data_IF_100757845503
#
_entry.id   IF_100757845503
#
_cell.length_a   1.000
_cell.length_b   1.000
_cell.length_c   1.000
_cell.angle_alpha   90.00
_cell.angle_beta   90.00
_cell.angle_gamma   90.00
#
_symmetry.space_group_name_H-M   'P 1'
#
loop_
_entity.id
_entity.type
_entity.pdbx_description
1 polymer ?
#
# COMPACT_ATOMS: atom_id res chain seq x y z
N UNK A 1 -24.47 -85.73 -16.81
CA UNK A 1 -24.37 -85.57 -18.45
C UNK A 1 -24.29 -84.74 -18.93
N UNK A 2 -23.45 -84.86 -20.50
CA UNK A 2 -23.34 -83.68 -21.17
C UNK A 2 -22.96 -82.36 -21.04
N UNK A 3 -21.42 -82.16 -21.25
CA UNK A 3 -20.91 -81.89 -22.35
C UNK A 3 -21.57 -81.07 -22.99
N UNK A 4 -21.23 -79.87 -23.77
CA UNK A 4 -20.81 -79.24 -25.00
C UNK A 4 -19.72 -78.01 -25.23
N UNK A 5 -18.65 -78.34 -25.79
CA UNK A 5 -17.52 -77.28 -26.43
C UNK A 5 -17.95 -76.89 -27.38
N UNK A 6 -17.82 -75.37 -27.66
CA UNK A 6 -17.72 -74.38 -28.46
C UNK A 6 -16.25 -73.44 -28.67
N UNK A 7 -15.95 -73.45 -29.52
CA UNK A 7 -14.81 -73.27 -30.34
C UNK A 7 -14.27 -71.30 -29.90
N UNK A 8 -12.88 -71.09 -29.64
CA UNK A 8 -12.24 -70.12 -30.06
C UNK A 8 -12.12 -69.83 -31.29
N UNK A 9 -12.13 -68.02 -32.00
CA UNK A 9 -12.30 -67.70 -32.70
C UNK A 9 -12.63 -66.08 -32.53
N UNK A 10 -12.17 -65.26 -32.15
CA UNK A 10 -11.34 -64.20 -32.77
C UNK A 10 -10.88 -63.18 -32.37
N UNK A 11 -9.37 -63.07 -31.94
CA UNK A 11 -8.70 -62.24 -31.56
C UNK A 11 -7.75 -61.38 -32.24
N UNK A 12 -8.71 -60.78 -32.98
CA UNK A 12 -8.30 -59.53 -34.01
C UNK A 12 -9.19 -57.72 -33.74
N UNK A 13 -10.40 -58.30 -33.41
CA UNK A 13 -10.86 -56.50 -33.13
C UNK A 13 -10.95 -56.09 -31.66
N UNK A 14 -10.07 -56.85 -30.91
CA UNK A 14 -9.90 -55.92 -29.61
C UNK A 14 -8.74 -54.73 -29.55
N UNK A 15 -7.83 -55.35 -30.63
CA UNK A 15 -6.82 -54.19 -31.10
C UNK A 15 -7.21 -52.82 -31.34
N UNK A 16 -7.89 -52.59 -32.00
CA UNK A 16 -8.12 -50.96 -32.75
C UNK A 16 -9.09 -50.26 -31.95
N UNK A 17 -9.60 -50.88 -30.94
CA UNK A 17 -10.60 -49.78 -29.93
C UNK A 17 -9.90 -49.43 -28.62
N UNK A 18 -8.59 -50.05 -28.22
CA UNK A 18 -7.73 -49.68 -27.34
C UNK A 18 -6.66 -48.23 -27.76
N UNK A 19 -6.61 -47.90 -29.06
CA UNK A 19 -5.79 -46.96 -29.74
C UNK A 19 -6.86 -45.67 -29.73
N UNK A 20 -8.06 -45.90 -29.50
CA UNK A 20 -8.67 -44.21 -30.12
C UNK A 20 -9.15 -43.62 -28.59
N UNK A 21 -9.31 -45.03 -27.26
CA UNK A 21 -9.56 -44.13 -26.00
C UNK A 21 -7.90 -43.31 -25.19
N UNK A 22 -7.25 -43.94 -25.65
CA UNK A 22 -5.58 -43.56 -25.25
C UNK A 22 -5.44 -41.88 -25.56
N UNK A 23 -5.99 -41.77 -26.51
CA UNK A 23 -5.56 -40.14 -27.13
C UNK A 23 -6.63 -39.37 -27.02
N UNK A 24 -7.52 -38.95 -26.48
CA UNK A 24 -8.62 -38.61 -25.84
C UNK A 24 -8.54 -37.70 -24.63
N UNK A 25 -8.14 -38.19 -23.79
CA UNK A 25 -7.45 -38.31 -22.35
C UNK A 25 -6.31 -37.10 -21.89
N UNK A 26 -6.07 -36.38 -23.25
CA UNK A 26 -4.73 -35.52 -22.77
C UNK A 26 -4.85 -33.78 -23.12
N UNK A 27 -6.22 -33.55 -23.28
CA UNK A 27 -6.58 -32.07 -23.67
C UNK A 27 -7.23 -32.16 -21.83
N UNK A 28 -6.19 -31.78 -21.16
CA UNK A 28 -6.77 -30.94 -20.16
C UNK A 28 -6.52 -29.06 -21.17
N UNK A 29 -7.83 -28.56 -20.57
CA UNK A 29 -8.03 -27.19 -20.31
C UNK A 29 -7.46 -26.96 -19.49
N UNK A 30 -6.00 -26.13 -19.94
CA UNK A 30 -5.45 -25.42 -19.91
C UNK A 30 -6.23 -24.26 -18.97
N UNK A 31 -6.72 -24.25 -17.85
CA UNK A 31 -7.02 -23.05 -17.45
C UNK A 31 -6.20 -21.99 -17.12
N UNK A 32 -5.49 -21.47 -18.26
CA UNK A 32 -5.15 -20.13 -18.59
C UNK A 32 -6.58 -19.58 -17.01
N UNK A 33 -5.72 -19.39 -15.78
CA UNK A 33 -5.80 -18.51 -14.66
C UNK A 33 -5.85 -17.05 -15.40
N UNK A 34 -6.55 -16.53 -16.65
CA UNK A 34 -6.49 -14.91 -16.78
C UNK A 34 -6.02 -14.35 -15.05
N UNK A 35 -5.00 -14.01 -14.78
CA UNK A 35 -4.86 -13.26 -13.94
C UNK A 35 -6.09 -11.61 -14.34
N UNK A 36 -6.63 -11.94 -13.65
CA UNK A 36 -7.52 -11.05 -14.09
C UNK A 36 -6.45 -9.50 -13.47
N UNK A 37 -6.54 -8.94 -14.84
CA UNK A 37 -6.05 -7.81 -14.54
C UNK A 37 -6.72 -6.59 -14.17
N UNK A 38 -6.48 -6.34 -12.53
CA UNK A 38 -7.51 -5.65 -12.49
C UNK A 38 -7.04 -4.40 -12.89
N UNK A 39 -8.33 -3.90 -13.36
CA UNK A 39 -8.48 -2.38 -14.03
C UNK A 39 -7.54 -1.09 -12.97
N UNK A 40 -6.36 -1.11 -13.66
CA UNK A 40 -5.96 0.63 -13.10
C UNK A 40 -7.02 1.90 -13.22
N UNK A 41 -6.58 2.62 -11.80
CA UNK A 41 -7.27 3.80 -11.90
C UNK A 41 -7.39 4.22 -13.43
N UNK A 42 -8.50 4.84 -13.65
CA UNK A 42 -9.00 5.39 -15.18
C UNK A 42 -7.67 6.49 -14.99
N UNK A 43 -7.57 6.58 -16.49
CA UNK A 43 -6.59 7.69 -16.58
C UNK A 43 -6.99 9.04 -16.27
N UNK A 44 -8.05 9.58 -16.19
CA UNK A 44 -8.74 10.90 -15.76
C UNK A 44 -8.88 11.03 -14.43
N UNK A 45 -8.56 10.08 -13.74
CA UNK A 45 -8.77 9.71 -12.49
C UNK A 45 -7.56 10.06 -11.95
N UNK A 46 -6.57 9.04 -12.34
CA UNK A 46 -5.21 9.26 -12.06
C UNK A 46 -4.45 9.87 -12.68
N UNK A 47 -5.07 10.99 -12.93
CA UNK A 47 -4.35 12.64 -13.34
C UNK A 47 -4.17 13.25 -12.46
N UNK A 48 -5.16 12.90 -11.00
CA UNK A 48 -5.00 13.77 -9.90
C UNK A 48 -3.90 13.95 -9.15
N UNK A 49 -3.02 12.88 -9.24
CA UNK A 49 -1.41 12.68 -8.90
C UNK A 49 -0.65 12.19 -10.06
N UNK A 50 -0.87 13.82 -11.00
CA UNK A 50 0.55 13.54 -11.96
C UNK A 50 0.70 14.72 -11.44
N UNK A 51 2.64 14.62 -12.10
CA UNK A 51 3.59 15.35 -11.95
C UNK A 51 4.82 15.36 -12.28
N UNK A 52 5.17 16.55 -12.72
CA UNK A 52 6.12 16.92 -13.67
C UNK A 52 7.58 15.77 -13.38
N UNK A 53 7.55 15.03 -14.06
CA UNK A 53 8.69 13.40 -13.91
C UNK A 53 9.86 14.23 -14.41
N UNK A 54 10.78 14.68 -13.15
CA UNK A 54 12.40 14.81 -14.22
C UNK A 54 13.28 13.75 -14.01
N UNK A 55 14.32 14.08 -14.88
CA UNK A 55 15.07 12.43 -15.11
C UNK A 55 16.11 12.34 -13.89
N UNK A 56 16.25 13.56 -12.74
CA UNK A 56 17.00 13.05 -11.58
C UNK A 56 16.19 13.76 -10.98
N UNK A 57 15.54 13.57 -9.69
CA UNK A 57 14.91 14.22 -8.43
C UNK A 57 16.38 14.94 -7.80
N UNK A 58 16.99 16.34 -7.76
CA UNK A 58 17.48 16.80 -7.23
C UNK A 58 17.35 16.34 -5.31
N UNK A 59 18.42 16.14 -4.76
CA UNK A 59 18.24 15.88 -3.73
C UNK A 59 19.81 16.33 -2.74
N UNK A 60 19.76 16.39 -1.47
CA UNK A 60 20.52 17.02 -0.34
C UNK A 60 20.95 15.77 0.22
N UNK A 61 21.70 15.59 0.49
CA UNK A 61 22.37 14.36 1.90
C UNK A 61 22.61 15.60 2.94
N UNK A 62 21.68 15.21 3.98
CA UNK A 62 22.31 15.68 5.46
C UNK A 62 23.28 15.00 6.09
N UNK A 63 23.62 14.02 5.19
CA UNK A 63 25.15 12.87 5.70
C UNK A 63 24.26 11.58 6.66
N UNK A 64 25.30 11.32 6.74
CA UNK A 64 25.17 9.66 8.10
C UNK A 64 25.12 10.69 9.03
N UNK A 65 23.54 10.66 9.84
CA UNK A 65 23.52 10.66 11.38
C UNK A 65 23.70 9.88 12.35
N UNK A 66 23.78 8.33 11.67
CA UNK A 66 23.91 7.16 12.73
C UNK A 66 24.08 6.18 11.98
N UNK A 67 25.16 5.32 12.20
CA UNK A 67 25.67 4.05 11.85
C UNK A 67 25.18 3.28 13.24
N UNK A 68 24.57 1.86 12.96
CA UNK A 68 24.22 1.07 13.34
C UNK A 68 25.13 -0.27 13.14
N UNK A 69 25.03 -1.64 13.92
CA UNK A 69 26.09 -2.66 13.43
C UNK A 69 24.98 -2.96 12.47
N UNK A 70 23.99 -2.92 11.62
CA UNK A 70 23.13 -3.06 10.38
C UNK A 70 22.99 -2.58 9.10
N UNK A 71 23.15 -1.01 9.34
CA UNK A 71 22.70 -0.65 8.67
C UNK A 71 23.55 0.84 9.23
N UNK A 72 22.89 1.74 8.22
CA UNK A 72 23.58 3.67 8.27
C UNK A 72 21.96 4.24 7.90
N UNK A 73 22.09 5.16 8.81
CA UNK A 73 20.56 5.97 8.96
C UNK A 73 21.13 7.44 8.25
N UNK A 74 20.40 8.10 7.61
CA UNK A 74 20.66 9.07 7.00
C UNK A 74 20.11 10.10 6.65
N UNK A 75 19.95 11.39 6.45
CA UNK A 75 19.06 12.13 5.70
C UNK A 75 18.85 12.80 5.09
N UNK A 76 18.04 13.05 4.14
CA UNK A 76 17.94 13.78 2.79
C UNK A 76 16.49 14.50 2.80
N UNK A 77 16.71 16.05 1.70
CA UNK A 77 16.04 16.64 1.43
C UNK A 77 15.69 16.06 -0.21
N UNK A 78 14.37 16.14 -0.52
CA UNK A 78 14.74 16.24 -2.54
C UNK A 78 13.95 17.73 -2.81
N UNK A 79 13.81 18.02 -3.38
CA UNK A 79 13.25 19.22 -3.89
C UNK A 79 12.41 18.53 -5.20
N UNK A 80 10.79 19.27 -4.53
CA UNK A 80 9.73 19.06 -5.48
C UNK A 80 9.01 19.95 -6.13
N UNK A 81 9.46 19.59 -7.64
CA UNK A 81 8.52 21.16 -8.08
C UNK A 81 7.40 21.07 -8.48
N UNK A 82 6.63 22.31 -7.82
CA UNK A 82 5.12 22.52 -7.40
C UNK A 82 4.61 23.32 -8.69
N UNK A 83 3.76 23.75 -8.67
CA UNK A 83 2.73 24.66 -9.36
C UNK A 83 3.24 26.21 -9.35
N UNK A 84 3.70 26.21 -8.06
CA UNK A 84 3.76 27.82 -7.18
C UNK A 84 5.27 27.99 -7.05
N UNK A 85 6.05 26.79 -7.24
CA UNK A 85 7.48 27.03 -7.17
C UNK A 85 8.41 25.46 -7.07
N UNK A 86 8.62 25.44 -5.86
CA UNK A 86 9.30 24.01 -4.91
C UNK A 86 9.07 23.64 -3.37
N UNK A 87 8.77 22.30 -3.31
CA UNK A 87 8.40 21.78 -2.30
C UNK A 87 9.63 21.15 -1.31
N UNK A 88 10.21 21.13 -0.03
CA UNK A 88 11.08 20.21 -0.01
C UNK A 88 10.55 19.10 1.03
N UNK A 89 10.89 17.71 0.07
CA UNK A 89 10.49 16.32 1.04
C UNK A 89 11.66 15.86 1.89
N UNK A 90 11.36 15.47 3.09
CA UNK A 90 12.24 15.54 4.22
C UNK A 90 12.57 13.53 4.04
N UNK A 91 13.63 13.10 4.02
CA UNK A 91 13.76 11.78 4.02
C UNK A 91 14.36 11.32 5.17
N UNK A 92 14.28 10.18 5.74
CA UNK A 92 15.26 9.48 6.68
C UNK A 92 15.18 7.96 6.07
N UNK A 93 16.61 7.69 5.43
CA UNK A 93 16.80 6.35 5.10
C UNK A 93 17.27 5.54 5.66
N UNK A 94 17.01 4.64 5.54
CA UNK A 94 17.89 3.23 6.76
C UNK A 94 17.55 2.27 5.84
N UNK A 95 19.61 2.51 5.06
CA UNK A 95 20.25 1.26 4.28
C UNK A 95 20.88 0.17 4.80
N UNK A 96 20.83 -1.21 5.19
CA UNK A 96 21.90 -2.02 5.35
C UNK A 96 23.12 -1.88 4.72
N UNK A 97 24.03 -2.80 5.34
CA UNK A 97 25.49 -2.52 5.03
C UNK A 97 26.01 -3.73 4.33
N UNK A 98 25.02 -3.99 3.47
CA UNK A 98 25.26 -5.38 2.91
C UNK A 98 25.59 -4.48 1.26
N UNK A 99 26.34 -4.74 0.53
CA UNK A 99 26.49 -4.40 -0.74
C UNK A 99 25.14 -5.03 -1.74
N UNK A 100 24.86 -4.21 -2.43
CA UNK A 100 23.83 -4.85 -3.62
C UNK A 100 22.28 -3.72 -3.69
N UNK A 101 21.23 -4.10 -4.33
CA UNK A 101 20.29 -3.81 -4.15
C UNK A 101 19.28 -4.32 -3.36
N UNK A 102 18.33 -3.50 -2.57
CA UNK A 102 17.77 -4.16 -1.37
C UNK A 102 16.59 -3.90 -1.85
N UNK A 103 15.49 -5.00 -0.97
CA UNK A 103 14.00 -5.03 -1.38
C UNK A 103 13.92 -3.64 -0.39
N UNK A 104 12.75 -3.00 -0.74
CA UNK A 104 12.32 -1.44 -0.41
C UNK A 104 10.97 -0.74 0.45
N UNK A 105 11.03 -0.49 1.72
CA UNK A 105 9.98 -0.28 2.15
C UNK A 105 9.90 1.24 2.35
N UNK A 106 8.66 2.02 1.59
CA UNK A 106 8.41 3.23 1.78
C UNK A 106 7.27 3.31 3.00
N UNK A 107 7.62 4.29 4.31
CA UNK A 107 6.92 4.69 5.45
C UNK A 107 6.20 6.09 5.35
N UNK A 108 5.14 5.55 5.98
CA UNK A 108 4.30 7.33 5.60
C UNK A 108 3.33 7.13 7.27
N UNK A 109 3.90 8.20 7.77
CA UNK A 109 3.54 8.35 9.35
C UNK A 109 2.11 8.69 9.48
N UNK A 110 2.05 8.51 10.34
CA UNK A 110 0.30 8.96 11.12
C UNK A 110 0.46 10.25 10.78
N UNK A 111 -0.54 11.37 10.69
CA UNK A 111 -1.25 12.35 11.27
C UNK A 111 -0.80 12.86 13.35
N UNK A 112 0.09 13.89 13.23
CA UNK A 112 0.46 15.29 14.81
C UNK A 112 1.63 15.34 14.78
N UNK A 113 0.94 16.51 15.46
CA UNK A 113 1.96 17.75 15.35
C UNK A 113 3.49 16.95 15.92
N UNK A 114 3.07 16.04 16.99
CA UNK A 114 4.42 15.61 17.57
C UNK A 114 5.08 13.93 16.64
N UNK A 115 4.38 14.07 15.85
CA UNK A 115 4.50 12.24 14.84
C UNK A 115 5.33 12.65 13.62
N UNK A 116 6.46 12.59 13.72
CA UNK A 116 7.08 12.58 12.75
C UNK A 116 7.80 10.90 12.17
N UNK A 117 8.32 10.89 11.22
CA UNK A 117 8.90 9.68 10.20
C UNK A 117 9.90 9.02 10.87
N UNK A 118 10.33 9.67 11.70
CA UNK A 118 11.03 8.82 13.02
C UNK A 118 10.71 7.70 14.09
N UNK A 119 9.11 7.88 14.05
CA UNK A 119 8.46 6.70 14.32
C UNK A 119 9.66 5.06 14.01
N UNK A 120 9.32 5.25 12.76
CA UNK A 120 9.35 3.90 12.17
C UNK A 120 10.59 3.63 12.22
N UNK A 121 11.58 4.74 12.59
CA UNK A 121 13.39 4.09 12.75
C UNK A 121 13.57 2.53 13.37
N UNK A 122 13.30 2.58 13.99
CA UNK A 122 13.34 1.24 15.08
C UNK A 122 13.28 0.00 14.03
N UNK A 123 12.16 0.27 13.37
CA UNK A 123 11.44 -0.91 12.60
C UNK A 123 12.11 -1.04 11.71
N UNK A 124 12.39 -0.16 10.60
CA UNK A 124 13.31 0.29 9.62
C UNK A 124 14.63 -0.36 10.04
N UNK A 125 15.48 -0.15 11.23
CA UNK A 125 16.65 -0.46 11.35
C UNK A 125 16.56 -2.61 11.56
N UNK A 126 14.99 -2.80 12.08
CA UNK A 126 14.89 -4.40 12.41
C UNK A 126 14.85 -4.94 11.01
N UNK A 127 14.46 -4.61 10.10
CA UNK A 127 14.38 -4.83 8.59
C UNK A 127 15.36 -4.93 7.99
N UNK A 128 16.19 -3.70 7.83
CA UNK A 128 17.97 -3.42 7.73
C UNK A 128 19.02 -4.82 7.77
N UNK A 129 18.54 -5.35 9.14
CA UNK A 129 19.48 -6.45 9.79
C UNK A 129 18.49 -7.75 9.13
N UNK A 130 18.13 -7.47 8.27
CA UNK A 130 17.44 -8.35 7.29
C UNK A 130 17.41 -8.48 6.10
N UNK A 131 18.31 -7.32 5.30
CA UNK A 131 18.33 -6.92 4.05
C UNK A 131 17.93 -6.03 3.63
N UNK A 132 16.63 -5.88 4.15
CA UNK A 132 15.95 -4.77 3.42
C UNK A 132 15.87 -3.26 3.80
N UNK A 133 15.77 -2.59 2.96
CA UNK A 133 16.27 -0.99 2.93
C UNK A 133 14.81 -0.33 3.24
N UNK A 134 15.42 1.02 3.59
CA UNK A 134 13.93 1.29 3.94
C UNK A 134 13.94 3.23 3.58
N UNK A 135 12.76 3.43 3.16
CA UNK A 135 12.76 5.15 2.83
C UNK A 135 11.57 5.50 4.10
N UNK A 136 11.70 6.77 5.23
CA UNK A 136 11.07 7.10 5.80
C UNK A 136 10.39 8.41 5.51
N UNK A 137 9.11 9.18 4.40
CA UNK A 137 9.13 10.32 3.79
C UNK A 137 8.14 11.02 5.10
N UNK A 138 8.35 12.51 5.39
CA UNK A 138 7.78 13.12 6.24
C UNK A 138 6.92 13.74 5.21
N UNK A 139 5.54 13.60 6.04
CA UNK A 139 4.27 13.71 5.57
C UNK A 139 3.67 14.81 6.16
N UNK A 140 2.90 16.09 5.52
CA UNK A 140 2.69 17.47 5.95
C UNK A 140 1.06 17.26 6.62
N UNK A 141 0.60 15.77 7.32
CA UNK A 141 -0.24 15.95 8.16
C UNK A 141 0.20 16.16 9.51
N UNK A 142 0.00 17.38 10.26
CA UNK A 142 0.74 18.32 11.10
C UNK A 142 -0.94 17.59 12.37
N UNK A 143 -2.38 17.54 11.80
CA UNK A 143 -2.85 17.68 12.60
C UNK A 143 -3.76 16.69 12.20
N UNK A 144 -4.89 15.92 12.84
CA UNK A 144 -5.92 15.19 12.21
C UNK A 144 -6.91 15.80 12.26
N UNK A 145 -7.46 15.41 10.64
CA UNK A 145 -8.24 16.53 9.49
C UNK A 145 -7.56 17.52 9.13
N UNK A 146 -6.51 17.27 8.08
CA UNK A 146 -5.84 18.21 7.27
C UNK A 146 -6.30 19.54 7.26
N UNK A 147 -6.98 20.22 8.03
CA UNK A 147 -7.48 20.84 7.32
C UNK A 147 -6.74 22.85 7.81
N UNK A 148 -7.15 23.41 6.74
CA UNK A 148 -6.69 24.82 7.12
C UNK A 148 -7.66 25.54 7.56
N UNK A 149 -7.69 26.76 8.61
CA UNK A 149 -8.92 27.11 9.38
C UNK A 149 -9.19 28.21 7.95
N UNK A 150 -8.24 28.67 7.53
CA UNK A 150 -8.48 29.73 6.14
C UNK A 150 -8.34 29.47 5.08
N UNK A 151 -8.49 28.33 4.34
CA UNK A 151 -8.91 27.32 3.36
C UNK A 151 -8.98 25.70 3.58
N UNK A 152 -9.94 25.92 3.31
CA UNK A 152 -10.86 24.11 3.52
C UNK A 152 -10.77 23.36 2.32
N UNK A 153 -10.69 24.17 1.25
CA UNK A 153 -9.95 23.31 -0.13
C UNK A 153 -8.59 23.03 0.01
N UNK A 154 -8.06 23.62 0.56
CA UNK A 154 -6.42 22.72 0.67
C UNK A 154 -6.30 21.59 1.28
N UNK A 155 -7.08 20.97 2.07
CA UNK A 155 -7.04 19.66 2.17
C UNK A 155 -6.71 18.36 1.17
N UNK A 156 -7.58 18.51 0.64
CA UNK A 156 -7.88 18.20 -0.79
C UNK A 156 -6.13 17.82 -1.41
N UNK A 157 -5.73 19.03 -1.26
CA UNK A 157 -4.32 19.38 -2.19
C UNK A 157 -3.27 18.76 -1.24
N UNK A 158 -3.34 18.74 -0.16
CA UNK A 158 -2.40 17.97 1.01
C UNK A 158 -1.87 16.80 0.98
N UNK A 159 -3.28 16.19 0.51
CA UNK A 159 -3.39 14.57 0.58
C UNK A 159 -2.91 14.11 -0.55
N UNK A 160 -3.29 15.14 -1.53
CA UNK A 160 -2.64 14.53 -3.12
C UNK A 160 -1.11 14.84 -2.80
N UNK A 161 -0.43 15.63 -2.94
CA UNK A 161 0.71 16.40 -2.40
C UNK A 161 1.02 15.27 -1.34
N UNK A 162 0.71 14.64 -0.60
CA UNK A 162 1.65 13.56 0.37
C UNK A 162 1.75 12.14 -0.65
N UNK A 163 0.46 12.22 -1.63
CA UNK A 163 0.88 10.73 -2.80
C UNK A 163 2.13 11.27 -3.56
N UNK A 164 1.58 12.42 -4.35
CA UNK A 164 3.08 13.04 -4.96
C UNK A 164 4.40 12.71 -4.64
N UNK A 165 4.42 13.40 -3.25
CA UNK A 165 5.93 13.38 -2.66
C UNK A 165 5.99 11.87 -2.66
N UNK A 166 5.22 10.75 -2.02
CA UNK A 166 6.09 9.53 -1.79
C UNK A 166 5.88 8.72 -3.24
N UNK A 167 5.48 9.19 -4.28
CA UNK A 167 5.63 8.91 -5.92
C UNK A 167 7.28 9.16 -5.93
N UNK A 168 7.93 10.24 -5.50
CA UNK A 168 9.04 11.15 -5.91
C UNK A 168 10.31 10.76 -5.05
N UNK A 169 9.81 10.04 -3.92
CA UNK A 169 10.59 9.69 -3.02
C UNK A 169 11.24 8.17 -3.76
N UNK A 170 9.59 7.39 -4.12
CA UNK A 170 10.29 6.30 -5.41
C UNK A 170 11.08 6.48 -6.68
N UNK A 171 10.61 7.51 -7.47
CA UNK A 171 11.69 8.18 -8.29
C UNK A 171 13.21 7.93 -7.85
N UNK A 172 13.50 9.08 -6.48
CA UNK A 172 14.82 8.83 -6.56
C UNK A 172 15.30 7.97 -5.84
N UNK A 173 14.50 6.85 -5.27
CA UNK A 173 15.27 4.94 -4.91
C UNK A 173 15.45 5.06 -6.03
N UNK A 174 15.00 4.93 -7.10
CA UNK A 174 15.10 4.03 -8.65
C UNK A 174 16.55 4.97 -9.23
N UNK A 175 17.08 5.59 -8.97
CA UNK A 175 18.21 6.18 -9.47
C UNK A 175 19.46 5.57 -8.31
N UNK A 176 18.77 4.90 -7.26
CA UNK A 176 20.16 4.95 -6.33
C UNK A 176 20.37 3.56 -6.07
N UNK A 177 22.00 3.21 -6.46
CA UNK A 177 22.33 1.52 -6.55
C UNK A 177 21.58 0.67 -5.65
N UNK A 178 21.79 0.75 -4.14
CA UNK A 178 21.34 0.65 -2.88
C UNK A 178 19.84 0.10 -3.02
N UNK A 179 18.85 0.75 -3.82
CA UNK A 179 17.32 0.59 -3.49
C UNK A 179 16.95 -0.29 -5.04
N UNK A 180 16.34 -1.86 -4.36
CA UNK A 180 15.47 -2.61 -5.55
C UNK A 180 13.71 -1.66 -5.23
N UNK A 181 13.42 -1.07 -6.35
CA UNK A 181 12.41 -0.50 -6.62
C UNK A 181 11.15 -1.37 -6.79
N UNK A 182 11.90 -2.72 -7.66
CA UNK A 182 10.53 -3.41 -8.49
C UNK A 182 10.31 -4.87 -7.03
N UNK A 183 10.57 -4.33 -5.67
CA UNK A 183 10.11 -5.52 -4.87
C UNK A 183 10.23 -4.32 -3.90
N UNK A 184 9.44 -3.30 -3.91
CA UNK A 184 8.89 -2.11 -3.44
C UNK A 184 7.50 -2.57 -2.73
N UNK A 185 7.49 -2.10 -0.87
CA UNK A 185 6.57 -2.65 -0.43
C UNK A 185 6.09 -1.10 0.23
N UNK A 186 4.84 -0.55 0.74
CA UNK A 186 5.02 0.76 1.34
C UNK A 186 3.89 0.51 2.75
N UNK A 187 4.14 1.13 3.59
CA UNK A 187 3.75 1.07 4.97
C UNK A 187 3.14 2.24 5.32
N UNK A 188 2.10 1.92 5.57
CA UNK A 188 1.03 3.27 6.31
C UNK A 188 0.15 3.43 7.60
N UNK A 189 0.28 4.05 8.28
CA UNK A 189 -0.33 4.12 9.90
C UNK A 189 -1.33 5.25 9.04
N UNK A 190 -2.64 4.88 9.96
CA UNK A 190 -3.55 6.05 9.55
C UNK A 190 -4.12 6.89 8.71
N UNK A 191 -3.22 8.58 8.61
CA UNK A 191 -3.50 9.21 7.41
C UNK A 191 -2.13 8.55 6.56
N UNK A 192 -1.38 8.40 6.81
CA UNK A 192 -0.45 7.64 5.98
C UNK A 192 -0.75 6.11 5.32
N UNK A 193 -1.66 5.17 6.00
CA UNK A 193 -2.08 4.10 5.45
C UNK A 193 -3.08 5.08 4.79
N UNK A 194 -4.21 6.02 4.59
CA UNK A 194 -4.82 7.13 3.28
C UNK A 194 -4.34 6.89 1.97
N UNK A 195 -2.72 7.53 2.54
CA UNK A 195 -1.94 8.45 1.38
C UNK A 195 -1.06 6.49 0.75
N UNK A 196 -0.79 5.70 1.97
CA UNK A 196 -0.79 4.35 1.12
C UNK A 196 -1.17 3.83 0.53
N UNK A 197 -3.09 3.88 0.45
CA UNK A 197 -3.79 3.11 0.29
C UNK A 197 -4.39 3.77 -1.42
N UNK A 198 -4.18 5.35 -1.96
CA UNK A 198 -4.11 5.59 -2.88
C UNK A 198 -2.86 5.37 -3.59
N UNK A 199 -1.71 5.59 -3.04
CA UNK A 199 -0.33 5.58 -3.63
C UNK A 199 -0.23 4.14 -4.61
N UNK A 200 -0.92 3.32 -3.83
CA UNK A 200 -0.96 1.37 -4.42
C UNK A 200 -1.70 1.67 -5.42
N UNK A 201 -2.89 2.27 -5.42
CA UNK A 201 -4.04 2.46 -6.44
C UNK A 201 -3.56 2.63 -7.75
N UNK A 202 -2.35 3.83 -7.65
CA UNK A 202 -1.90 4.77 -8.91
C UNK A 202 -0.55 4.71 -9.37
N UNK A 203 -0.05 3.87 -8.73
CA UNK A 203 1.84 3.09 -8.49
C UNK A 203 2.02 1.66 -8.58
N UNK A 204 1.86 1.85 -10.14
CA UNK A 204 2.31 0.05 -10.75
C UNK A 204 3.66 -0.71 -9.79
N UNK A 205 4.69 0.28 -9.37
CA UNK A 205 6.46 0.03 -8.82
C UNK A 205 6.06 -0.31 -7.45
N UNK A 206 4.58 -0.13 -6.82
CA UNK A 206 4.10 -0.54 -5.07
C UNK A 206 3.86 -2.15 -5.47
N UNK A 207 4.74 -2.86 -5.23
CA UNK A 207 4.25 -4.64 -5.33
C UNK A 207 3.66 -4.85 -3.77
N UNK A 208 3.98 -4.15 -3.00
CA UNK A 208 3.33 -4.81 -1.40
C UNK A 208 2.51 -3.64 -0.66
N UNK A 209 1.23 -3.59 0.04
CA UNK A 209 1.21 -2.81 0.93
C UNK A 209 0.62 -3.23 2.69
N UNK A 210 1.39 -2.81 3.43
CA UNK A 210 0.55 -2.99 4.49
C UNK A 210 0.08 -1.76 5.11
N UNK A 211 -1.39 -1.86 5.81
CA UNK A 211 -2.37 -0.48 5.76
C UNK A 211 -2.53 -0.48 7.61
N UNK A 212 -2.17 0.07 7.99
CA UNK A 212 -2.07 -0.02 9.37
C UNK A 212 -3.16 0.92 10.43
N UNK A 213 -4.79 0.53 10.65
CA UNK A 213 -5.30 0.99 10.84
C UNK A 213 -6.06 2.38 9.75
N UNK A 214 -6.23 1.86 8.54
CA UNK A 214 -6.41 2.76 7.64
C UNK A 214 -8.11 3.27 7.38
N UNK A 215 -8.52 4.46 7.47
CA UNK A 215 -9.69 5.29 7.18
C UNK A 215 -10.01 4.57 5.78
N UNK A 216 -11.29 3.95 5.68
CA UNK A 216 -11.95 3.34 4.07
C UNK A 216 -12.89 4.91 3.39
N UNK A 217 -13.13 5.62 4.23
CA UNK A 217 -14.13 6.53 3.58
C UNK A 217 -14.40 7.72 4.17
N UNK A 218 -13.58 8.65 4.52
CA UNK A 218 -13.14 10.02 4.80
C UNK A 218 -14.17 10.76 5.21
N UNK A 219 -14.98 11.02 4.13
CA UNK A 219 -15.52 12.17 3.72
C UNK A 219 -17.34 11.21 4.50
N UNK A 220 -17.71 10.39 4.35
CA UNK A 220 -18.36 9.41 4.85
C UNK A 220 -18.91 9.23 6.52
N UNK A 221 -17.36 9.20 6.89
CA UNK A 221 -17.09 9.20 8.51
C UNK A 221 -17.26 10.49 8.96
N UNK A 222 -16.51 11.46 8.35
CA UNK A 222 -17.15 13.32 8.74
C UNK A 222 -18.16 13.65 8.60
N UNK A 223 -19.14 12.99 7.91
CA UNK A 223 -20.44 13.64 7.87
C UNK A 223 -21.01 12.87 9.14
N UNK A 224 -20.98 11.91 10.21
CA UNK A 224 -21.65 11.68 11.16
C UNK A 224 -20.81 11.16 12.43
N UNK A 225 -19.83 11.20 12.21
CA UNK A 225 -19.15 11.12 13.54
C UNK A 225 -19.14 12.18 14.85
N UNK A 226 -19.44 11.98 15.76
CA UNK A 226 -19.66 12.26 17.30
C UNK A 226 -18.18 12.53 18.12
N UNK A 227 -17.17 12.51 17.38
CA UNK A 227 -15.42 13.07 17.68
C UNK A 227 -15.31 14.19 17.72
N UNK A 228 -15.34 14.81 19.06
CA UNK A 228 -15.13 16.74 19.46
C UNK A 228 -15.00 17.24 18.34
N UNK A 229 -13.17 16.53 18.19
CA UNK A 229 -12.56 17.78 17.18
C UNK A 229 -13.58 17.55 16.29
N UNK A 230 -13.53 16.68 15.20
CA UNK A 230 -14.08 16.31 13.69
C UNK A 230 -15.48 16.88 13.88
N UNK A 231 -16.00 16.84 14.52
CA UNK A 231 -17.60 17.63 15.03
C UNK A 231 -17.56 19.04 15.20
N UNK A 232 -16.11 19.62 15.65
CA UNK A 232 -16.24 20.86 15.86
C UNK A 232 -15.63 21.33 14.27
N UNK A 233 -14.89 20.78 13.79
CA UNK A 233 -14.80 21.21 12.65
C UNK A 233 -15.75 20.83 11.39
N UNK A 234 -16.75 20.04 11.30
CA UNK A 234 -17.91 19.75 10.59
C UNK A 234 -18.70 21.37 11.18
N UNK A 235 -19.02 21.30 12.40
CA UNK A 235 -19.60 22.56 12.94
C UNK A 235 -19.08 24.29 12.69
N UNK A 236 -17.69 24.01 12.00
CA UNK A 236 -17.70 25.34 11.74
C UNK A 236 -17.82 25.91 10.17
N UNK A 237 -18.46 24.96 9.47
CA UNK A 237 -18.75 25.28 8.02
C UNK A 237 -19.99 25.52 8.34
N UNK A 238 -20.62 26.30 7.08
CA UNK A 238 -22.30 26.51 6.88
C UNK A 238 -22.26 25.42 5.91
N UNK A 239 -23.95 25.16 5.26
CA UNK A 239 -23.96 24.08 4.49
C UNK A 239 -23.47 23.94 3.39
N UNK A 240 -23.60 25.06 2.55
CA UNK A 240 -22.57 25.11 1.29
C UNK A 240 -21.35 24.80 1.32
N UNK A 241 -20.41 25.15 1.98
CA UNK A 241 -19.39 24.78 2.26
C UNK A 241 -18.83 23.26 2.62
N UNK A 242 -19.63 23.68 3.44
CA UNK A 242 -19.32 21.48 4.30
C UNK A 242 -19.72 21.00 2.71
N UNK A 243 -20.82 20.91 1.86
CA UNK A 243 -21.03 20.23 1.04
C UNK A 243 -20.00 20.31 -0.02
N UNK A 244 -19.52 21.72 -0.51
CA UNK A 244 -18.49 22.01 -1.12
C UNK A 244 -17.00 21.24 -0.76
N UNK A 245 -16.80 20.93 0.57
CA UNK A 245 -15.67 20.50 1.12
C UNK A 245 -15.92 18.81 0.98
N UNK A 246 -16.76 18.02 1.22
CA UNK A 246 -16.71 17.21 1.26
C UNK A 246 -16.51 16.61 0.02
N UNK A 247 -17.29 17.45 -1.72
CA UNK A 247 -17.00 16.99 -3.12
C UNK A 247 -15.65 16.92 -2.90
N UNK A 248 -14.63 17.99 -2.19
CA UNK A 248 -13.24 17.79 -2.80
C UNK A 248 -12.60 16.65 -1.96
N UNK A 249 -12.95 16.24 -0.82
CA UNK A 249 -12.29 15.13 -0.50
C UNK A 249 -12.67 13.62 -0.69
N UNK A 250 -14.50 13.27 -1.28
CA UNK A 250 -14.75 12.12 -1.37
C UNK A 250 -14.09 11.86 -2.54
N UNK A 251 -13.68 12.22 -3.30
CA UNK A 251 -12.61 11.73 -4.73
C UNK A 251 -11.66 10.79 -4.02
N UNK A 252 -10.90 11.04 -3.24
CA UNK A 252 -9.67 10.65 -2.79
C UNK A 252 -10.08 9.63 -1.05
N UNK A 253 -11.39 8.84 -1.08
CA UNK A 253 -11.51 8.35 -0.51
C UNK A 253 -10.95 6.86 -0.94
N UNK A 254 -9.88 6.19 0.41
CA UNK A 254 -9.34 5.21 -0.04
C UNK A 254 -9.99 3.69 -0.59
N UNK A 255 -11.38 3.50 -0.38
CA UNK A 255 -11.99 2.18 -1.04
C UNK A 255 -12.18 2.26 -2.55
N UNK A 256 -11.99 3.76 -2.91
CA UNK A 256 -11.86 4.07 -4.55
C UNK A 256 -11.06 3.47 -5.09
N UNK A 257 -9.96 3.70 -4.32
CA UNK A 257 -8.48 3.48 -5.24
C UNK A 257 -8.04 2.17 -4.65
N UNK A 258 -7.94 1.81 -3.72
CA UNK A 258 -7.81 0.04 -3.07
C UNK A 258 -8.01 -0.99 -3.96
N UNK A 259 -9.36 -0.70 -4.60
CA UNK A 259 -9.50 -1.98 -5.58
C UNK A 259 -8.78 -1.41 -6.88
N UNK A 260 -7.90 -0.74 -7.38
CA UNK A 260 -6.61 -0.77 -8.33
C UNK A 260 -5.46 -1.29 -7.86
N UNK A 261 -5.54 -1.60 -6.48
CA UNK A 261 -4.31 -1.91 -6.17
C UNK A 261 -3.69 -3.13 -6.76
N UNK A 262 -4.68 -4.04 -7.27
CA UNK A 262 -3.94 -5.58 -8.04
C UNK A 262 -2.69 -4.94 -9.14
N UNK A 263 -1.43 -5.73 -9.23
CA UNK A 263 -0.94 -7.09 -8.41
C UNK A 263 -0.80 -6.94 -7.38
N UNK A 264 -0.43 -5.84 -6.07
CA UNK A 264 0.04 -5.43 -5.13
C UNK A 264 -0.80 -6.81 -4.21
N UNK A 265 0.43 -6.90 -3.41
CA UNK A 265 -0.23 -7.71 -2.37
C UNK A 265 -0.65 -7.10 -0.88
N UNK A 266 -1.63 -7.42 -0.36
CA UNK A 266 -1.74 -5.94 0.29
C UNK A 266 -2.05 -6.99 2.17
N UNK A 267 -1.52 -6.05 3.26
CA UNK A 267 -2.03 -6.87 4.18
C UNK A 267 -2.59 -5.36 5.58
N UNK A 268 -3.89 -5.78 5.55
CA UNK A 268 -4.43 -4.69 6.77
C UNK A 268 -4.27 -4.95 7.95
N UNK A 269 -4.01 -4.27 9.05
CA UNK A 269 -4.27 -4.00 10.29
C UNK A 269 -5.00 -3.42 10.87
N UNK A 270 -5.98 -4.06 11.88
CA UNK A 270 -7.03 -3.33 12.52
C UNK A 270 -6.77 -3.33 13.58
N UNK A 271 -7.84 -2.32 14.34
CA UNK A 271 -7.52 -2.57 15.86
C UNK A 271 -9.28 -2.93 16.66
N UNK A 272 -9.15 -3.38 17.46
CA UNK A 272 -10.27 -3.98 17.85
C UNK A 272 -11.10 -2.72 18.70
N UNK A 273 -10.48 -2.00 19.23
CA UNK A 273 -11.21 -0.57 19.69
C UNK A 273 -10.15 0.87 18.79
N UNK A 274 -10.54 0.99 17.72
CA UNK A 274 -10.15 2.03 17.19
C UNK A 274 -11.36 3.00 16.79
N UNK A 275 -10.85 3.95 18.02
CA UNK A 275 -11.64 5.57 18.16
C UNK A 275 -11.96 6.16 17.15
N UNK A 276 -11.30 5.99 15.71
CA UNK A 276 -11.38 6.86 14.59
C UNK A 276 -12.32 5.94 13.30
N UNK A 277 -11.67 4.83 13.22
CA UNK A 277 -12.13 3.73 12.39
C UNK A 277 -13.31 2.91 12.58
N UNK A 278 -14.63 2.94 12.32
CA UNK A 278 -15.35 1.84 12.60
C UNK A 278 -15.30 0.46 12.20
N UNK A 279 -15.28 -0.11 13.08
CA UNK A 279 -15.76 -1.91 12.42
C UNK A 279 -16.20 -2.45 10.97
N UNK A 280 -16.77 -1.28 10.93
CA UNK A 280 -17.83 -1.66 9.43
C UNK A 280 -16.78 -0.94 8.50
N UNK A 281 -16.67 0.02 8.49
CA UNK A 281 -15.69 1.25 7.67
C UNK A 281 -14.76 0.26 7.24
N UNK A 282 -14.07 -0.31 8.18
CA UNK A 282 -13.10 -1.57 8.25
C UNK A 282 -13.16 -2.92 7.44
N UNK A 283 -14.69 -3.38 7.46
CA UNK A 283 -14.44 -4.37 6.38
C UNK A 283 -15.00 -4.32 4.92
N UNK A 284 -15.67 -2.75 5.13
CA UNK A 284 -16.30 -2.66 3.63
C UNK A 284 -14.76 -1.90 2.89
N UNK A 285 -14.03 -1.47 3.89
CA UNK A 285 -12.73 -1.09 3.33
C UNK A 285 -11.44 -2.64 2.63
N UNK A 286 -11.92 -3.32 3.40
CA UNK A 286 -11.20 -4.92 3.23
C UNK A 286 -11.56 -5.18 2.05
N UNK A 287 -13.09 -5.02 1.81
CA UNK A 287 -14.07 -5.91 0.82
C UNK A 287 -13.78 -5.12 -0.46
N UNK A 288 -13.88 -4.20 -0.16
CA UNK A 288 -13.21 -3.07 -1.56
C UNK A 288 -12.14 -3.58 -2.08
N UNK A 289 -10.92 -3.75 -1.04
CA UNK A 289 -9.48 -4.07 -1.73
C UNK A 289 -9.42 -5.16 -2.56
N UNK A 290 -8.45 -5.23 -3.86
CA UNK A 290 -8.25 -6.63 -4.63
C UNK A 290 -7.79 -8.05 -4.30
N UNK A 291 -7.98 -8.64 -4.81
CA UNK A 291 -6.74 -10.11 -4.14
C UNK A 291 -5.10 -9.67 -4.62
N UNK A 292 -4.16 -10.09 -4.27
CA UNK A 292 -4.55 -10.98 -2.90
C UNK A 292 -4.36 -10.17 -1.65
N UNK A 293 -4.83 -10.59 -0.94
CA UNK A 293 -5.52 -9.47 0.27
C UNK A 293 -5.42 -10.32 1.58
N UNK A 294 -5.01 -9.57 2.55
CA UNK A 294 -4.89 -10.39 3.99
C UNK A 294 -5.22 -9.37 5.29
N UNK A 295 -5.53 -10.08 6.28
CA UNK A 295 -6.00 -8.95 7.40
C UNK A 295 -5.34 -9.68 9.15
N UNK A 296 -5.26 -9.24 9.60
CA UNK A 296 -5.51 -9.28 11.13
C UNK A 296 -5.76 -8.03 11.92
N UNK A 297 -6.82 -8.42 12.95
CA UNK A 297 -7.61 -7.87 14.03
C UNK A 297 -6.72 -7.60 15.23
N UNK A 298 -6.11 -6.54 15.46
CA UNK A 298 -5.60 -6.88 17.34
C UNK A 298 -6.10 -6.12 18.39
N UNK A 299 -6.44 -6.79 19.30
CA UNK A 299 -6.99 -5.96 20.51
C UNK A 299 -6.14 -5.08 21.10
N UNK A 300 -6.26 -3.62 20.51
CA UNK A 300 -5.22 -2.60 20.32
C UNK A 300 -6.30 -1.45 20.03
N UNK A 301 -5.69 -0.20 20.52
CA UNK A 301 -6.26 1.35 20.02
C UNK A 301 -5.64 0.87 18.71
N UNK A 302 -5.95 2.26 17.75
CA UNK A 302 -5.77 2.77 16.21
C UNK A 302 -4.17 2.53 16.21
N UNK A 303 -3.41 2.70 17.27
CA UNK A 303 -2.34 2.95 17.24
C UNK A 303 -1.55 1.90 17.33
N UNK A 304 -2.03 0.57 17.29
CA UNK A 304 -1.69 -0.77 17.34
C UNK A 304 -0.43 -1.25 18.44
N UNK A 305 -0.22 -2.34 18.69
CA UNK A 305 0.93 -3.11 19.44
C UNK A 305 1.73 -3.29 19.19
N UNK A 306 2.46 -4.01 20.21
CA UNK A 306 3.61 -5.21 19.55
C UNK A 306 3.63 -6.23 19.11
N UNK A 307 2.11 -6.19 19.57
CA UNK A 307 2.06 -7.93 18.37
C UNK A 307 1.74 -7.40 16.83
N UNK A 308 1.10 -6.81 16.72
CA UNK A 308 0.59 -5.69 15.09
C UNK A 308 2.23 -5.85 14.54
N UNK A 309 2.81 -5.03 15.25
CA UNK A 309 4.52 -4.88 15.23
C UNK A 309 5.03 -6.04 14.22
N UNK A 310 4.90 -6.92 15.26
CA UNK A 310 5.98 -8.43 14.98
C UNK A 310 5.37 -8.66 13.77
N UNK A 311 4.24 -8.90 13.23
CA UNK A 311 2.79 -9.35 12.46
C UNK A 311 3.68 -8.68 10.92
N UNK A 312 3.13 -7.14 11.03
CA UNK A 312 4.02 -6.62 9.57
C UNK A 312 5.11 -6.95 9.87
N UNK A 313 6.33 -6.98 10.41
CA UNK A 313 8.05 -6.99 9.92
C UNK A 313 7.99 -8.56 9.82
N UNK A 314 6.97 -9.84 10.02
CA UNK A 314 7.27 -10.88 9.73
C UNK A 314 6.40 -11.29 8.18
N UNK A 315 5.12 -10.18 8.07
CA UNK A 315 4.95 -10.04 6.86
C UNK A 315 5.70 -9.71 5.60
N UNK A 316 6.15 -8.80 5.90
CA UNK A 316 7.19 -7.79 4.99
C UNK A 316 8.18 -8.86 4.55
N UNK A 317 8.88 -8.76 5.50
CA UNK A 317 10.04 -9.79 5.72
C UNK A 317 9.75 -11.00 4.65
N UNK A 318 8.89 -11.81 4.34
CA UNK A 318 8.04 -12.93 3.61
C UNK A 318 7.80 -12.55 2.09
N UNK A 319 6.99 -11.66 2.39
CA UNK A 319 6.57 -10.53 0.87
C UNK A 319 7.91 -10.18 0.12
N UNK A 320 8.88 -9.63 0.59
CA UNK A 320 10.00 -9.66 0.11
C UNK A 320 11.18 -9.80 -0.52
N UNK A 321 11.65 -11.05 1.08
CA UNK A 321 12.98 -11.76 0.78
C UNK A 321 12.72 -13.17 0.23
N UNK A 322 11.12 -13.68 0.71
CA UNK A 322 10.31 -14.98 -0.03
C UNK A 322 11.50 -15.98 1.35
N UNK A 323 11.39 -15.32 2.62
CA UNK A 323 12.27 -16.51 3.85
C UNK A 323 11.02 -16.26 4.85
#
# INVERSE_FOLDING_TARGET
MRRFFGTVRDLRTARTVYAIVTRLALALPLCLATAAYADKAPADEAMRFDYVKTESVPAMAGGVVRKARCCDVSEWKLTSPTAGGSSEIELTVVAPLTKGKHPTVLWLHREGAEVRRAMFVQEAETLAASGIASLLVELPFKQPYVHRADNNAGDADVIRDAVIDARRAIDWAATRPEFNVEKLAVVGQRYGAWTAALLVGVDARVSAAVLMSPPGKPSGWLQVTEQAKAKAFRDSFDKAQWVGYLASIEPLDPEKWIKYAAPAKLHFQFASSDAWVQTLEQVDLFRAATLPKSRQMFDSDELLNEEAKKDRQAWLKRTLTGK
#
